data_IF_705834948226
#
_entry.id   IF_705834948226
#
_cell.length_a   1.000
_cell.length_b   1.000
_cell.length_c   1.000
_cell.angle_alpha   90.00
_cell.angle_beta   90.00
_cell.angle_gamma   90.00
#
_symmetry.space_group_name_H-M   'P 1'
#
loop_
_entity.id
_entity.type
_entity.pdbx_description
1 polymer ?
#
# COMPACT_ATOMS: atom_id res chain seq x y z
N UNK A 1 -9.19 15.87 -4.17
CA UNK A 1 -10.44 16.28 -5.04
C UNK A 1 -11.70 16.53 -4.21
N UNK A 2 -12.56 17.16 -4.68
CA UNK A 2 -13.83 17.69 -3.41
C UNK A 2 -15.16 16.98 -4.33
N UNK A 3 -15.66 16.09 -3.56
CA UNK A 3 -17.28 15.98 -4.08
C UNK A 3 -18.30 17.19 -3.75
N UNK A 4 -19.17 17.73 -4.38
CA UNK A 4 -20.23 18.33 -4.58
C UNK A 4 -21.00 17.64 -4.02
N UNK A 5 -21.94 17.53 -2.97
CA UNK A 5 -23.59 17.56 -3.23
C UNK A 5 -24.21 18.61 -3.00
N UNK A 6 -25.35 18.39 -3.87
CA UNK A 6 -26.33 19.43 -3.46
C UNK A 6 -27.66 18.99 -3.08
N UNK A 7 -27.54 18.02 -2.63
CA UNK A 7 -29.17 17.12 -2.13
C UNK A 7 -28.93 17.49 -0.23
N UNK A 8 -29.89 18.43 -0.39
CA UNK A 8 -30.23 18.58 1.27
C UNK A 8 -30.60 17.51 2.07
N UNK A 9 -31.37 16.05 1.41
CA UNK A 9 -31.18 15.02 2.55
C UNK A 9 -30.22 14.65 2.63
N UNK A 10 -28.86 14.68 2.04
CA UNK A 10 -27.87 14.15 1.96
C UNK A 10 -27.14 14.80 2.98
N UNK A 11 -26.98 16.00 2.80
CA UNK A 11 -26.63 16.40 3.82
C UNK A 11 -26.83 16.54 5.19
N UNK A 12 -28.24 16.42 5.41
CA UNK A 12 -28.77 15.91 6.61
C UNK A 12 -28.15 14.50 7.15
N UNK A 13 -28.34 13.79 6.02
CA UNK A 13 -27.87 12.45 6.91
C UNK A 13 -26.13 12.28 7.39
N UNK A 14 -25.74 13.64 6.56
CA UNK A 14 -23.72 13.40 6.78
C UNK A 14 -23.50 13.75 7.80
N UNK A 15 -24.70 15.17 8.66
CA UNK A 15 -24.49 15.67 9.42
C UNK A 15 -24.82 14.19 10.75
N UNK A 16 -26.06 13.77 10.60
CA UNK A 16 -26.54 13.22 11.84
C UNK A 16 -25.47 11.91 12.08
N UNK A 17 -24.91 11.18 10.54
CA UNK A 17 -24.12 10.52 10.42
C UNK A 17 -22.40 10.34 11.51
N UNK A 18 -22.09 12.11 11.04
CA UNK A 18 -21.15 12.70 12.01
C UNK A 18 -21.14 12.76 13.46
N UNK A 19 -22.54 13.13 14.22
CA UNK A 19 -22.59 13.36 14.93
C UNK A 19 -22.87 12.25 16.03
N UNK A 20 -23.69 11.04 15.31
CA UNK A 20 -23.42 9.71 15.61
C UNK A 20 -21.84 9.14 15.93
N UNK A 21 -21.32 9.20 15.16
CA UNK A 21 -19.90 8.88 14.76
C UNK A 21 -18.99 9.41 15.41
N UNK A 22 -18.74 10.88 15.95
CA UNK A 22 -18.34 11.40 16.78
C UNK A 22 -16.60 12.11 15.68
N UNK A 23 -17.02 11.78 14.29
CA UNK A 23 -16.37 12.71 12.85
C UNK A 23 -16.86 13.29 12.01
N UNK A 24 -15.88 13.75 11.72
CA UNK A 24 -16.30 14.92 10.45
C UNK A 24 -17.24 14.35 9.47
N UNK A 25 -18.68 15.18 8.53
CA UNK A 25 -19.03 14.84 7.87
C UNK A 25 -18.40 13.96 6.69
N UNK A 26 -17.82 14.61 6.08
CA UNK A 26 -16.49 13.77 5.20
C UNK A 26 -16.22 12.65 5.20
N UNK A 27 -15.48 12.40 6.71
CA UNK A 27 -14.90 11.21 7.09
C UNK A 27 -15.93 9.77 7.37
N UNK A 28 -17.63 10.50 7.87
CA UNK A 28 -18.58 9.73 8.41
C UNK A 28 -18.95 9.07 6.68
N UNK A 29 -19.15 9.92 6.00
CA UNK A 29 -19.52 9.57 4.22
C UNK A 29 -18.35 8.56 3.97
N UNK A 30 -17.05 8.89 3.89
CA UNK A 30 -16.32 7.91 3.52
C UNK A 30 -16.39 6.68 4.18
N UNK A 31 -16.51 6.44 5.51
CA UNK A 31 -16.87 5.35 6.09
C UNK A 31 -18.23 4.71 5.62
N UNK A 32 -18.99 5.61 5.64
CA UNK A 32 -20.03 4.14 4.86
C UNK A 32 -20.34 3.67 3.12
N UNK A 33 -19.54 4.81 2.46
CA UNK A 33 -19.28 4.18 1.30
C UNK A 33 -18.04 3.10 1.02
N UNK A 34 -17.23 3.25 2.29
CA UNK A 34 -16.20 1.34 2.65
C UNK A 34 -16.98 0.43 2.72
N UNK A 35 -18.28 0.68 3.86
CA UNK A 35 -19.09 0.12 4.10
C UNK A 35 -19.41 -0.93 3.01
N UNK A 36 -20.57 0.41 2.14
CA UNK A 36 -21.40 -0.45 1.23
C UNK A 36 -20.92 -1.15 -0.28
N UNK A 37 -19.23 -0.57 -0.21
CA UNK A 37 -18.37 -1.33 -0.96
C UNK A 37 -18.28 -2.82 -0.53
N UNK A 38 -17.35 -3.03 0.45
CA UNK A 38 -17.31 -4.13 1.07
C UNK A 38 -18.35 -4.83 1.01
N UNK A 39 -19.40 -4.50 1.31
CA UNK A 39 -20.90 -5.24 1.25
C UNK A 39 -21.34 -5.76 -0.12
N UNK A 40 -20.44 -5.08 -1.14
CA UNK A 40 -20.33 -5.41 -2.39
C UNK A 40 -19.69 -6.39 -2.67
N UNK A 41 -18.27 -6.81 -1.49
CA UNK A 41 -17.25 -7.83 -2.16
C UNK A 41 -16.00 -7.15 -3.00
N UNK A 42 -16.38 -5.48 -2.65
CA UNK A 42 -15.33 -4.55 -3.00
C UNK A 42 -14.50 -4.16 -1.93
N UNK A 43 -13.16 -4.07 -1.80
CA UNK A 43 -12.64 -3.74 -1.29
C UNK A 43 -11.82 -2.39 -1.72
N UNK A 44 -11.96 -1.26 -1.14
CA UNK A 44 -11.61 -0.04 -1.28
C UNK A 44 -10.49 0.04 -1.61
N UNK A 45 -9.18 -0.51 -0.69
CA UNK A 45 -8.08 -0.58 -0.64
C UNK A 45 -7.34 -1.33 -1.55
N UNK A 46 -7.67 -2.15 -2.41
CA UNK A 46 -7.36 -3.60 -3.48
C UNK A 46 -6.39 -2.63 -4.45
N UNK A 47 -7.09 -1.65 -4.84
CA UNK A 47 -6.15 -1.16 -5.64
C UNK A 47 -4.39 -0.44 -5.19
N UNK A 48 -5.09 0.12 -4.02
CA UNK A 48 -3.27 0.85 -3.01
C UNK A 48 -2.54 -0.38 -2.86
N UNK A 49 -2.99 -1.49 -2.53
CA UNK A 49 -2.18 -2.45 -1.97
C UNK A 49 -1.69 -3.44 -3.11
N UNK A 50 -2.26 -3.44 -4.25
CA UNK A 50 -1.74 -4.10 -5.71
C UNK A 50 -0.78 -2.98 -6.39
N UNK A 51 -1.33 -1.36 -6.15
CA UNK A 51 -0.03 -0.78 -6.55
C UNK A 51 1.24 -0.87 -5.72
N UNK A 52 1.16 -0.91 -4.27
CA UNK A 52 2.58 -1.01 -3.36
C UNK A 52 3.06 -2.32 -3.72
N UNK A 53 2.57 -3.65 -4.01
CA UNK A 53 2.48 -5.12 -4.30
C UNK A 53 4.02 -4.95 -5.55
N UNK A 54 3.12 -4.29 -6.42
CA UNK A 54 3.66 -3.75 -8.08
C UNK A 54 5.08 -3.17 -7.99
N UNK A 55 5.20 -2.16 -7.24
CA UNK A 55 6.22 -1.12 -6.78
C UNK A 55 7.56 -2.14 -6.03
N UNK A 56 6.79 -3.08 -5.28
CA UNK A 56 7.80 -3.72 -4.35
C UNK A 56 8.51 -4.64 -5.37
N UNK A 57 7.48 -5.76 -5.96
CA UNK A 57 7.85 -6.60 -6.87
C UNK A 57 9.20 -5.89 -8.26
N UNK A 58 8.74 -4.99 -8.43
CA UNK A 58 9.67 -3.81 -9.47
C UNK A 58 10.99 -3.67 -8.53
N UNK A 59 11.11 -3.34 -7.60
CA UNK A 59 12.49 -2.73 -6.71
C UNK A 59 12.71 -4.46 -6.50
N UNK A 60 12.20 -5.40 -6.44
CA UNK A 60 12.98 -6.65 -5.71
C UNK A 60 13.88 -7.21 -7.63
N UNK A 61 12.63 -7.34 -8.32
CA UNK A 61 13.10 -7.75 -10.06
C UNK A 61 14.71 -6.53 -10.29
N UNK A 62 14.91 -5.20 -10.20
CA UNK A 62 15.58 -4.70 -10.22
C UNK A 62 17.11 -4.57 -9.43
N UNK A 63 16.79 -4.92 -8.56
CA UNK A 63 17.77 -5.53 -7.35
C UNK A 63 18.40 -6.77 -8.07
N UNK A 64 18.02 -8.07 -8.10
CA UNK A 64 18.04 -9.15 -8.41
C UNK A 64 18.87 -9.13 -9.69
N UNK A 65 18.11 -8.25 -11.05
CA UNK A 65 18.66 -7.87 -12.01
C UNK A 65 19.95 -7.56 -12.09
N UNK A 66 20.03 -6.75 -11.52
CA UNK A 66 21.40 -5.91 -11.08
C UNK A 66 22.39 -6.89 -10.85
N UNK A 67 22.14 -7.68 -9.00
CA UNK A 67 22.79 -8.49 -8.12
C UNK A 67 23.61 -9.33 -9.47
N UNK A 68 22.71 -10.26 -10.15
CA UNK A 68 22.92 -11.01 -11.08
C UNK A 68 24.38 -11.05 -11.74
N UNK A 69 24.22 -9.57 -12.45
CA UNK A 69 25.26 -9.21 -13.34
C UNK A 69 26.22 -8.20 -12.60
N UNK A 70 26.58 -8.16 -11.13
CA UNK A 70 27.66 -7.12 -10.64
C UNK A 70 28.35 -8.18 -9.91
N UNK A 71 28.14 -8.81 -8.68
CA UNK A 71 28.68 -9.88 -7.90
C UNK A 71 28.05 -11.06 -8.17
N UNK A 72 29.21 -12.30 -7.27
CA UNK A 72 28.50 -13.30 -7.34
C UNK A 72 27.81 -13.03 -5.73
N UNK A 73 26.69 -13.52 -5.90
CA UNK A 73 25.72 -12.89 -4.59
C UNK A 73 26.58 -13.96 -3.41
N UNK A 74 26.94 -12.63 -2.52
CA UNK A 74 27.34 -12.87 -1.23
C UNK A 74 26.53 -13.42 -0.01
N UNK A 75 26.83 -15.27 -0.29
CA UNK A 75 25.82 -16.00 0.21
C UNK A 75 25.42 -16.05 1.93
N UNK A 76 26.88 -16.02 2.56
CA UNK A 76 27.30 -15.55 3.63
C UNK A 76 28.49 -15.20 3.47
N UNK A 77 29.53 -14.80 5.30
CA UNK A 77 30.49 -14.08 5.48
C UNK A 77 31.56 -14.83 4.77
N UNK A 78 31.98 -15.84 5.21
CA UNK A 78 32.73 -16.82 4.31
C UNK A 78 33.06 -16.78 2.97
N UNK A 79 32.36 -16.52 1.81
CA UNK A 79 32.27 -15.77 0.64
C UNK A 79 32.96 -14.70 0.33
N UNK A 80 33.39 -13.62 1.53
CA UNK A 80 33.70 -12.61 1.32
C UNK A 80 35.45 -12.17 1.34
N UNK A 81 36.24 -13.94 1.58
CA UNK A 81 37.58 -14.17 2.56
C UNK A 81 37.84 -15.66 1.50
N UNK A 82 39.22 -15.42 1.04
CA UNK A 82 39.53 -16.13 -0.36
C UNK A 82 40.07 -17.61 0.83
N UNK A 83 39.71 -18.37 0.03
CA UNK A 83 39.67 -19.93 1.72
C UNK A 83 41.24 -19.94 1.39
N UNK A 84 42.28 -19.90 0.52
CA UNK A 84 43.67 -20.04 0.29
C UNK A 84 44.66 -19.36 1.26
N UNK A 85 44.31 -17.83 1.28
CA UNK A 85 44.82 -16.62 1.58
C UNK A 85 44.00 -15.98 3.19
N UNK A 86 43.14 -16.11 3.72
CA UNK A 86 42.39 -15.58 4.70
C UNK A 86 41.79 -14.29 3.99
N UNK A 87 42.52 -13.96 3.34
CA UNK A 87 41.95 -12.12 3.09
C UNK A 87 41.11 -11.83 2.13
N UNK A 88 40.39 -10.80 2.84
CA UNK A 88 39.09 -9.96 1.80
C UNK A 88 39.73 -10.19 0.28
N UNK A 89 38.49 -10.62 -0.39
CA UNK A 89 38.50 -10.42 -2.18
C UNK A 89 38.09 -8.93 -2.54
#
# INVERSE_FOLDING_TARGET
>A
MSLNIKNERVHALARKAAEVTGRSQTSAVELALEQLLRSHGVDPDEGKIRAKVDVARRIVAEYTGDHARTSPAIADIESLYDAASGLPR
#
